data_IF_161877080492
#
_entry.id   IF_161877080492
#
_cell.length_a   1.000
_cell.length_b   1.000
_cell.length_c   1.000
_cell.angle_alpha   90.00
_cell.angle_beta   90.00
_cell.angle_gamma   90.00
#
_symmetry.space_group_name_H-M   'P 1'
#
loop_
_entity.id
_entity.type
_entity.pdbx_description
1 polymer ?
#
# COMPACT_ATOMS: atom_id res chain seq x y z
N UNK A 1 9.61 12.96 13.30
CA UNK A 1 10.84 13.32 13.60
C UNK A 1 11.51 11.96 14.77
N UNK A 2 12.71 11.77 14.87
CA UNK A 2 13.47 10.78 15.39
C UNK A 2 14.24 10.85 16.35
N UNK A 3 13.79 10.16 17.48
CA UNK A 3 14.26 10.71 19.33
C UNK A 3 15.66 10.87 19.09
N UNK A 4 16.65 11.63 19.52
CA UNK A 4 17.91 11.56 19.66
C UNK A 4 19.07 10.48 19.79
N UNK A 5 19.89 10.23 18.65
CA UNK A 5 20.78 9.54 18.95
C UNK A 5 20.10 8.29 18.17
N UNK A 6 18.95 7.62 17.62
CA UNK A 6 18.30 7.17 17.01
C UNK A 6 18.81 6.96 15.58
N UNK A 7 19.57 6.08 15.30
CA UNK A 7 19.71 5.51 13.99
C UNK A 7 18.82 4.88 13.31
N UNK A 8 18.66 4.70 11.88
CA UNK A 8 17.54 3.87 11.28
C UNK A 8 17.75 2.65 12.24
N UNK A 9 18.91 2.15 11.85
CA UNK A 9 18.99 0.14 12.13
C UNK A 9 18.12 0.23 13.76
N UNK A 10 18.08 0.98 14.91
CA UNK A 10 18.22 1.33 15.66
C UNK A 10 16.81 1.75 15.75
N UNK A 11 15.54 1.59 15.00
CA UNK A 11 14.30 1.64 14.93
C UNK A 11 13.42 0.42 15.34
N UNK A 12 12.60 0.45 16.55
CA UNK A 12 11.82 -0.65 16.71
C UNK A 12 11.02 -1.47 15.15
N UNK A 13 10.82 -2.63 15.10
CA UNK A 13 10.35 -3.37 13.88
C UNK A 13 8.82 -2.77 13.54
N UNK A 14 8.49 -2.61 14.28
CA UNK A 14 7.31 -1.56 13.97
C UNK A 14 7.06 -0.63 13.69
N UNK A 15 8.14 0.70 13.97
CA UNK A 15 8.35 1.68 13.20
C UNK A 15 8.49 1.47 11.62
N UNK A 16 9.61 0.26 11.25
CA UNK A 16 9.83 0.08 9.80
C UNK A 16 8.43 -0.07 9.12
N UNK A 17 7.49 -0.87 10.01
CA UNK A 17 6.52 -1.63 9.42
C UNK A 17 5.20 -0.22 8.82
N UNK A 18 5.68 1.34 9.88
CA UNK A 18 4.93 2.22 9.51
C UNK A 18 5.29 2.96 8.76
N UNK A 19 6.78 2.95 8.22
CA UNK A 19 8.05 3.68 7.47
C UNK A 19 7.16 3.09 6.04
N UNK A 20 7.33 1.55 5.62
CA UNK A 20 7.12 1.49 4.43
C UNK A 20 5.44 1.13 4.32
N UNK A 21 4.74 1.91 4.89
CA UNK A 21 2.93 2.10 5.18
C UNK A 21 3.01 3.52 4.44
N UNK A 22 3.33 4.52 5.51
CA UNK A 22 3.77 5.61 4.70
C UNK A 22 4.70 5.85 2.99
N UNK A 23 5.23 5.36 2.99
CA UNK A 23 5.43 5.02 1.71
C UNK A 23 4.46 4.80 0.32
N UNK A 24 3.76 3.93 0.96
CA UNK A 24 2.30 3.05 -0.06
C UNK A 24 1.45 3.93 0.15
N UNK A 25 1.14 4.73 1.68
CA UNK A 25 0.26 5.99 1.25
C UNK A 25 0.27 7.06 0.29
N UNK A 26 1.79 7.53 0.57
CA UNK A 26 2.65 8.70 -0.46
C UNK A 26 1.89 8.35 -1.92
N UNK A 27 2.32 7.44 -2.36
CA UNK A 27 2.61 7.04 -4.16
C UNK A 27 1.41 6.22 -4.14
N UNK A 28 0.68 5.90 -3.57
CA UNK A 28 -1.11 5.24 -4.09
C UNK A 28 -2.15 6.46 -3.68
N UNK A 29 -2.70 6.98 -2.96
CA UNK A 29 -2.97 7.99 -2.14
C UNK A 29 -3.36 8.77 -3.47
N UNK A 30 -2.73 9.59 -3.95
CA UNK A 30 -2.73 10.39 -5.48
C UNK A 30 -3.36 9.66 -6.71
N UNK A 31 -3.39 8.49 -6.68
CA UNK A 31 -4.07 8.02 -7.90
C UNK A 31 -5.52 7.55 -7.42
N UNK A 32 -6.10 7.12 -6.31
CA UNK A 32 -7.18 6.88 -5.92
C UNK A 32 -8.00 8.33 -5.91
N UNK A 33 -7.36 9.35 -5.41
CA UNK A 33 -8.10 10.23 -5.43
C UNK A 33 -7.79 11.09 -7.17
N UNK A 34 -7.69 10.88 -7.89
CA UNK A 34 -7.88 11.27 -9.12
C UNK A 34 -9.15 10.52 -9.65
N UNK A 35 -8.59 9.42 -9.21
CA UNK A 35 -9.72 8.01 -10.22
C UNK A 35 -11.17 8.73 -9.66
N UNK A 36 -11.44 9.19 -8.08
CA UNK A 36 -12.70 9.20 -7.84
C UNK A 36 -12.92 10.87 -8.33
N UNK A 37 -12.05 11.71 -8.58
CA UNK A 37 -12.76 13.06 -9.20
C UNK A 37 -13.02 12.83 -10.92
N UNK A 38 -12.30 11.65 -11.54
CA UNK A 38 -12.71 11.13 -12.75
C UNK A 38 -14.11 10.35 -12.88
N UNK A 39 -14.43 9.88 -11.83
CA UNK A 39 -15.72 9.13 -11.61
C UNK A 39 -16.78 10.40 -11.04
N UNK A 40 -16.23 11.28 -10.68
CA UNK A 40 -17.59 12.65 -10.30
C UNK A 40 -17.47 13.33 -11.00
N UNK A 41 -16.19 13.28 -12.27
CA UNK A 41 -16.72 14.58 -13.51
C UNK A 41 -17.15 13.84 -14.73
N UNK A 42 -17.62 11.91 -14.55
CA UNK A 42 -18.49 11.20 -15.49
C UNK A 42 -19.94 11.73 -14.65
N UNK A 43 -19.79 11.71 -13.73
CA UNK A 43 -21.01 11.56 -13.09
C UNK A 43 -21.99 12.84 -13.32
N UNK A 44 -21.25 14.18 -13.35
CA UNK A 44 -21.50 15.56 -13.10
C UNK A 44 -21.68 15.88 -14.48
N UNK A 45 -20.46 15.67 -15.23
CA UNK A 45 -20.32 16.29 -16.70
C UNK A 45 -20.49 15.74 -17.95
N UNK A 46 -20.55 14.35 -17.93
CA UNK A 46 -20.99 13.30 -18.61
C UNK A 46 -19.77 13.25 -19.23
N UNK A 47 -18.43 13.05 -19.18
CA UNK A 47 -17.26 13.44 -19.67
C UNK A 47 -17.13 12.01 -20.36
N UNK A 48 -17.45 10.70 -19.93
CA UNK A 48 -17.37 9.64 -20.09
C UNK A 48 -16.48 9.04 -20.21
N UNK A 49 -15.09 9.08 -19.16
CA UNK A 49 -13.80 8.43 -19.28
C UNK A 49 -14.05 6.87 -18.91
N UNK A 50 -15.17 6.19 -18.42
CA UNK A 50 -15.36 4.90 -17.93
C UNK A 50 -16.70 4.58 -18.54
N UNK A 51 -17.26 4.91 -19.22
CA UNK A 51 -18.75 4.58 -19.61
C UNK A 51 -18.35 3.92 -21.45
N UNK A 52 -18.60 3.21 -21.41
CA UNK A 52 -18.36 2.67 -22.38
C UNK A 52 -19.02 3.18 -24.19
N UNK A 53 -20.81 3.52 -23.94
CA UNK A 53 -21.45 4.13 -24.40
C UNK A 53 -21.13 5.96 -25.09
N UNK A 54 -20.32 6.46 -23.89
CA UNK A 54 -19.30 7.79 -24.51
C UNK A 54 -18.12 7.32 -24.56
N UNK A 55 -17.71 6.55 -25.37
CA UNK A 55 -16.08 6.03 -25.78
C UNK A 55 -15.22 5.53 -24.54
N UNK A 56 -15.67 5.88 -22.84
CA UNK A 56 -14.51 5.35 -22.24
C UNK A 56 -14.20 4.03 -22.15
N UNK A 57 -13.51 3.87 -21.02
CA UNK A 57 -13.09 2.27 -20.39
C UNK A 57 -13.34 2.27 -19.67
N UNK A 58 -14.26 0.67 -18.63
CA UNK A 58 -14.28 0.67 -17.60
C UNK A 58 -13.06 -0.59 -16.62
N UNK A 59 -11.98 -0.98 -17.90
CA UNK A 59 -11.12 -1.67 -17.30
C UNK A 59 -10.04 -0.48 -16.98
N UNK A 60 -9.89 0.83 -17.17
CA UNK A 60 -9.39 1.50 -17.04
C UNK A 60 -9.30 2.00 -15.45
N UNK A 61 -10.68 2.00 -15.02
CA UNK A 61 -11.39 2.57 -13.87
C UNK A 61 -10.90 1.28 -13.01
N UNK A 62 -10.83 0.25 -12.87
CA UNK A 62 -10.35 -1.14 -12.71
C UNK A 62 -8.70 -0.94 -12.14
N UNK A 63 -8.02 -0.66 -13.25
CA UNK A 63 -6.42 -0.61 -12.95
C UNK A 63 -6.14 0.87 -12.27
N UNK A 64 -6.96 2.00 -12.31
CA UNK A 64 -6.43 2.76 -11.55
C UNK A 64 -7.16 2.64 -10.06
N UNK A 65 -8.37 1.89 -10.43
CA UNK A 65 -9.02 1.69 -8.77
C UNK A 65 -7.63 0.59 -7.87
N UNK A 66 -7.57 -0.58 -8.20
CA UNK A 66 -6.73 -1.27 -7.94
C UNK A 66 -5.18 -1.27 -7.66
N UNK A 67 -4.41 0.01 -8.62
CA UNK A 67 -3.39 0.12 -8.16
C UNK A 67 -3.34 1.02 -7.08
N UNK A 68 -4.13 1.46 -6.32
CA UNK A 68 -4.17 1.90 -5.28
C UNK A 68 -4.98 0.73 -3.66
N UNK A 69 -5.95 0.28 -4.39
CA UNK A 69 -6.82 -0.88 -3.80
C UNK A 69 -6.04 -2.16 -2.88
N UNK A 70 -4.99 -2.62 -3.92
CA UNK A 70 -4.68 -3.33 -3.58
C UNK A 70 -3.44 -3.17 -2.27
N UNK A 71 -2.49 -2.04 -3.04
CA UNK A 71 -1.55 -1.52 -2.17
C UNK A 71 -2.15 -1.04 -0.60
N UNK A 72 -3.58 -0.67 -0.40
CA UNK A 72 -4.40 -0.16 0.82
C UNK A 72 -4.41 -1.64 2.14
N UNK A 73 -4.55 -2.67 1.43
CA UNK A 73 -4.27 -3.80 2.05
C UNK A 73 -2.98 -4.39 3.05
N UNK A 74 -2.01 -3.86 1.99
CA UNK A 74 -0.93 -3.94 2.78
C UNK A 74 -0.27 -2.96 3.47
N UNK A 75 -1.02 -1.34 3.76
CA UNK A 75 -0.93 -0.02 4.50
C UNK A 75 -1.98 -1.15 5.96
N UNK A 76 -2.83 -1.85 5.69
CA UNK A 76 -3.27 -2.62 6.58
C UNK A 76 -2.10 -3.79 7.71
N UNK A 77 -1.66 -4.79 7.03
CA UNK A 77 -1.04 -5.66 7.15
C UNK A 77 0.77 -5.32 7.87
N UNK A 78 0.99 -4.49 7.04
CA UNK A 78 2.14 -3.88 7.54
C UNK A 78 3.02 -3.68 9.08
N UNK A 79 1.83 -2.61 9.50
CA UNK A 79 1.81 -2.06 11.16
C UNK A 79 1.32 -3.70 11.84
N UNK A 80 0.55 -4.25 11.41
CA UNK A 80 -0.25 -5.47 12.27
C UNK A 80 0.97 -6.60 12.69
N UNK A 81 1.88 -6.76 10.94
CA UNK A 81 3.03 -7.50 11.38
C UNK A 81 4.06 -6.78 12.31
N UNK A 82 4.59 -5.84 12.47
CA UNK A 82 5.37 -5.18 13.16
C UNK A 82 4.87 -4.75 14.38
N UNK A 83 3.66 -5.04 14.62
CA UNK A 83 3.05 -4.88 16.33
C UNK A 83 3.57 -6.25 16.62
N UNK A 84 3.01 -7.78 16.17
CA UNK A 84 2.85 -8.78 16.79
C UNK A 84 4.51 -8.79 16.70
N UNK A 85 5.32 -8.75 15.79
CA UNK A 85 6.43 -9.11 15.98
C UNK A 85 7.40 -8.27 17.35
N UNK A 86 6.84 -7.16 17.26
CA UNK A 86 7.33 -6.70 19.08
C UNK A 86 6.56 -7.25 19.51
N UNK A 87 5.60 -7.77 19.94
CA UNK A 87 4.39 -8.36 20.90
C UNK A 87 5.59 -10.09 21.14
N UNK A 88 5.90 -10.90 20.28
CA UNK A 88 6.29 -11.98 20.18
C UNK A 88 7.99 -11.49 20.89
N UNK A 89 8.14 -10.74 20.53
CA UNK A 89 9.89 -10.62 20.88
C UNK A 89 9.75 -10.06 22.27
N UNK A 90 9.10 -9.40 23.31
CA UNK A 90 8.45 -9.19 24.71
C UNK A 90 8.06 -10.27 25.16
N UNK A 91 7.59 -10.87 25.17
CA UNK A 91 6.79 -11.98 25.38
C UNK A 91 8.00 -13.41 25.73
N UNK A 92 8.22 -13.57 24.40
CA UNK A 92 9.55 -14.40 24.50
C UNK A 92 10.57 -14.24 25.61
N UNK A 93 10.86 -12.92 25.59
CA UNK A 93 12.26 -12.32 26.37
C UNK A 93 13.43 -12.98 25.84
N UNK A 94 13.38 -12.61 24.33
CA UNK A 94 14.24 -13.04 22.89
C UNK A 94 14.25 -11.72 22.11
N UNK A 95 15.56 -11.66 21.57
CA UNK A 95 15.75 -10.30 20.75
C UNK A 95 15.80 -11.02 19.83
N UNK A 96 15.64 -9.79 18.35
CA UNK A 96 14.86 -10.37 17.07
C UNK A 96 16.12 -10.91 16.13
N UNK A 97 15.71 -12.16 15.73
CA UNK A 97 16.71 -12.65 15.21
C UNK A 97 16.73 -12.01 13.47
N UNK A 98 17.82 -11.75 12.98
CA UNK A 98 17.68 -11.24 11.36
C UNK A 98 17.05 -9.93 11.62
N UNK A 99 17.45 -8.82 12.37
CA UNK A 99 16.71 -7.96 12.47
C UNK A 99 16.66 -6.67 11.12
N UNK A 100 17.99 -6.67 10.53
CA UNK A 100 18.07 -5.69 9.30
C UNK A 100 17.30 -6.61 7.98
N UNK A 101 17.68 -7.88 8.02
CA UNK A 101 16.32 -8.70 6.83
C UNK A 101 15.00 -8.42 7.39
N UNK A 102 14.26 -8.14 8.47
CA UNK A 102 13.16 -8.05 8.66
C UNK A 102 12.66 -6.60 8.51
N UNK A 103 13.57 -5.77 9.08
CA UNK A 103 13.40 -4.60 8.62
C UNK A 103 13.33 -4.17 6.72
N UNK A 104 14.08 -4.70 6.35
CA UNK A 104 14.23 -4.62 4.17
C UNK A 104 12.59 -5.23 4.58
N UNK A 105 12.67 -6.88 4.82
CA UNK A 105 11.47 -7.05 4.23
C UNK A 105 10.42 -6.60 4.01
N UNK A 106 10.29 -5.60 5.29
CA UNK A 106 8.77 -4.77 5.46
C UNK A 106 8.86 -4.28 4.24
N UNK A 107 9.95 -3.19 3.98
CA UNK A 107 9.91 -2.33 2.70
C UNK A 107 9.82 -3.39 1.59
N UNK A 108 10.44 -3.97 1.39
CA UNK A 108 10.29 -4.88 0.25
C UNK A 108 8.80 -5.66 -0.01
N UNK A 109 8.45 -5.84 0.66
CA UNK A 109 6.85 -5.99 0.62
C UNK A 109 6.00 -4.54 0.17
N UNK A 110 6.76 -3.81 1.23
CA UNK A 110 5.65 -2.89 0.51
C UNK A 110 5.82 -2.48 -0.70
N UNK A 111 7.17 -2.74 -1.57
CA UNK A 111 7.67 -2.28 -2.45
C UNK A 111 7.23 -3.33 -3.91
N UNK A 112 7.17 -4.40 -3.76
CA UNK A 112 6.26 -5.46 -4.10
C UNK A 112 4.82 -5.53 -4.27
N UNK A 113 4.34 -5.50 -3.28
CA UNK A 113 2.90 -5.14 -2.78
C UNK A 113 2.13 -3.93 -3.76
N UNK A 114 3.14 -3.14 -4.43
CA UNK A 114 2.89 -2.20 -5.05
C UNK A 114 2.10 -2.34 -6.84
N UNK A 115 3.39 -3.60 -6.90
CA UNK A 115 3.59 -4.14 -8.05
C UNK A 115 2.41 -5.64 -8.56
N UNK A 116 1.53 -5.47 -7.74
CA UNK A 116 0.38 -6.92 -8.23
C UNK A 116 -0.58 -6.76 -8.43
N UNK A 117 -1.39 -5.34 -8.53
CA UNK A 117 -2.94 -5.46 -8.22
C UNK A 117 -3.66 -6.22 -9.50
N UNK A 118 -3.02 -6.64 -10.57
CA UNK A 118 -3.19 -6.94 -12.01
C UNK A 118 -4.35 -8.09 -11.35
N UNK A 119 -3.65 -8.92 -9.91
CA UNK A 119 -4.42 -10.38 -9.90
C UNK A 119 -6.03 -10.09 -9.41
N UNK A 120 -6.36 -8.53 -9.10
CA UNK A 120 -7.96 -8.40 -8.78
C UNK A 120 -8.50 -8.44 -10.18
N UNK A 121 -8.15 -8.95 -11.35
CA UNK A 121 -8.71 -8.15 -12.99
C UNK A 121 -8.30 -9.37 -14.07
N UNK A 122 -8.46 -10.86 -13.20
CA UNK A 122 -8.53 -11.43 -13.90
C UNK A 122 -9.51 -12.15 -14.88
N UNK A 123 -10.84 -11.57 -14.31
CA UNK A 123 -11.80 -11.67 -15.46
C UNK A 123 -12.26 -10.63 -16.23
N UNK A 124 -11.34 -9.81 -16.00
CA UNK A 124 -11.65 -8.29 -16.97
C UNK A 124 -11.71 -8.23 -18.57
N UNK A 125 -11.36 -9.49 -19.05
CA UNK A 125 -10.80 -9.81 -20.44
C UNK A 125 -9.54 -9.21 -20.47
N UNK A 126 -8.15 -9.14 -19.81
CA UNK A 126 -7.20 -9.30 -20.55
C UNK A 126 -6.50 -10.36 -20.54
#
# INVERSE_FOLDING_TARGET
MRAPGMGFFRMPLFIWSLYGTAWIQLLATPVVGITFLMVVADRLLHIGFFDPAQGGDPILYQHLFWIYSHPAVYIMILPAMGAITEIITTFSHRTVFGYKAIAMSSLAIAFVGYLVWGHHMFTSGM
#
